data_IF_172228280766
#
_entry.id   IF_172228280766
#
_cell.length_a   1.000
_cell.length_b   1.000
_cell.length_c   1.000
_cell.angle_alpha   90.00
_cell.angle_beta   90.00
_cell.angle_gamma   90.00
#
_symmetry.space_group_name_H-M   'P 1'
#
loop_
_entity.id
_entity.type
_entity.pdbx_description
1 polymer ?
#
# COMPACT_ATOMS: atom_id res chain seq x y z
N UNK A 1 3.69 -17.51 -13.91
CA UNK A 1 2.59 -18.17 -13.10
C UNK A 1 2.94 -18.13 -11.08
N UNK A 2 3.78 -18.22 -11.04
CA UNK A 2 4.41 -18.17 -9.16
C UNK A 2 4.30 -16.78 -8.49
N UNK A 3 4.07 -15.66 -9.59
CA UNK A 3 3.36 -13.77 -8.75
C UNK A 3 2.31 -13.83 -8.24
N UNK A 4 0.66 -14.63 -8.88
CA UNK A 4 -0.37 -14.83 -8.84
C UNK A 4 -1.19 -15.29 -7.51
N UNK A 5 -0.07 -16.26 -6.78
CA UNK A 5 -0.16 -16.69 -5.93
C UNK A 5 0.51 -16.23 -4.54
N UNK A 6 1.33 -15.14 -4.70
CA UNK A 6 1.80 -14.38 -3.51
C UNK A 6 0.97 -13.12 -3.26
N UNK A 7 0.65 -12.72 -4.44
CA UNK A 7 -0.14 -11.37 -4.65
C UNK A 7 -1.77 -11.71 -3.72
N UNK A 8 -2.38 -12.82 -4.46
CA UNK A 8 -3.35 -13.36 -3.17
C UNK A 8 -3.28 -13.84 -2.11
N UNK A 9 -2.31 -14.64 -1.95
CA UNK A 9 -1.82 -14.95 -0.28
C UNK A 9 -1.69 -13.17 0.53
N UNK A 10 -1.25 -12.73 0.22
CA UNK A 10 -1.03 -11.15 1.00
C UNK A 10 -1.95 -10.67 1.28
N UNK A 11 -2.81 -10.61 0.25
CA UNK A 11 -4.22 -9.49 -0.39
C UNK A 11 -5.11 -10.44 0.94
N UNK A 12 -5.12 -11.89 1.01
CA UNK A 12 -6.08 -12.62 2.09
C UNK A 12 -5.53 -12.72 3.42
N UNK A 13 -4.06 -12.74 3.73
CA UNK A 13 -3.82 -12.66 5.09
C UNK A 13 -3.41 -11.12 5.44
N UNK A 14 -3.50 -9.69 4.35
CA UNK A 14 -4.15 -8.51 5.21
C UNK A 14 -5.50 -8.95 5.15
N UNK A 15 -6.58 -8.94 4.62
CA UNK A 15 -8.10 -9.33 4.62
C UNK A 15 -8.18 -9.86 6.20
N UNK A 16 -7.25 -10.90 6.47
CA UNK A 16 -7.71 -11.50 7.69
C UNK A 16 -6.71 -10.55 9.15
N UNK A 17 -5.59 -9.80 8.85
CA UNK A 17 -5.12 -9.37 10.04
C UNK A 17 -4.63 -7.78 9.41
N UNK A 18 -5.26 -6.73 8.61
CA UNK A 18 -5.25 -5.60 8.35
C UNK A 18 -4.36 -4.42 9.42
N UNK A 19 -4.77 -4.68 10.81
CA UNK A 19 -3.77 -4.14 12.24
C UNK A 19 -2.22 -4.51 11.87
N UNK A 20 -2.26 -6.33 11.93
CA UNK A 20 -0.63 -6.97 12.09
C UNK A 20 -0.39 -6.18 10.73
N UNK A 21 -1.00 -6.06 9.43
CA UNK A 21 -0.06 -5.29 8.24
C UNK A 21 0.61 -3.89 8.84
N UNK A 22 -0.46 -3.34 9.11
CA UNK A 22 -0.39 -1.49 9.32
C UNK A 22 0.97 -1.91 10.40
N UNK A 23 1.07 -2.12 11.84
CA UNK A 23 1.99 -2.30 12.78
C UNK A 23 3.24 -2.87 11.91
N UNK A 24 2.91 -3.62 11.29
CA UNK A 24 4.73 -4.48 10.07
C UNK A 24 4.73 -3.39 9.32
N UNK A 25 4.43 -2.32 8.65
CA UNK A 25 4.53 -1.21 7.97
C UNK A 25 5.57 -0.32 8.70
N UNK A 26 5.08 0.15 10.30
CA UNK A 26 5.53 1.07 10.60
C UNK A 26 6.51 0.83 11.23
N UNK A 27 6.79 -0.56 12.04
CA UNK A 27 8.19 -1.14 12.18
C UNK A 27 8.88 -0.75 11.04
N UNK A 28 8.81 -1.17 9.85
CA UNK A 28 9.66 -1.58 8.98
C UNK A 28 9.88 -0.46 8.27
N UNK A 29 9.42 0.77 8.27
CA UNK A 29 9.58 2.27 7.62
C UNK A 29 9.54 3.41 8.45
N UNK A 30 10.85 3.59 8.78
CA UNK A 30 10.98 5.23 10.00
C UNK A 30 9.99 5.98 9.54
N UNK A 31 9.83 6.78 8.54
CA UNK A 31 8.85 7.60 7.85
C UNK A 31 7.20 7.33 7.79
N UNK A 32 7.11 5.97 8.58
CA UNK A 32 5.49 5.71 8.61
C UNK A 32 5.24 5.99 10.48
N UNK A 33 6.83 5.59 10.75
CA UNK A 33 6.50 5.75 12.17
C UNK A 33 5.78 7.20 13.23
N UNK A 34 5.84 7.85 12.70
CA UNK A 34 5.28 9.00 12.92
C UNK A 34 3.97 8.90 12.62
N UNK A 35 3.03 8.29 11.61
CA UNK A 35 1.84 8.25 11.63
C UNK A 35 1.06 7.50 12.23
N UNK A 36 0.33 7.80 13.50
CA UNK A 36 -0.45 7.11 14.39
C UNK A 36 -1.34 6.48 13.67
N UNK A 37 -1.42 5.43 13.90
CA UNK A 37 -2.23 4.19 13.62
C UNK A 37 -3.12 3.71 15.13
N UNK A 38 -3.39 4.63 15.96
CA UNK A 38 -4.71 4.74 17.13
C UNK A 38 -5.84 4.70 16.58
N UNK A 39 -6.34 3.83 15.98
CA UNK A 39 -8.05 3.32 15.04
C UNK A 39 -8.05 2.10 15.78
N UNK A 40 -9.47 1.85 16.78
CA UNK A 40 -10.22 1.12 16.79
C UNK A 40 -10.78 0.11 15.57
N UNK A 41 -10.82 0.80 14.87
CA UNK A 41 -12.06 0.92 13.36
C UNK A 41 -11.35 0.93 12.43
N UNK A 42 -11.02 -0.55 11.69
CA UNK A 42 -10.48 -0.79 10.11
C UNK A 42 -11.17 -1.27 9.20
N UNK A 43 -11.59 -0.66 8.26
CA UNK A 43 -12.98 -0.79 7.40
C UNK A 43 -12.07 -1.03 6.19
N UNK A 44 -12.57 -2.11 5.19
CA UNK A 44 -11.86 -2.37 4.00
C UNK A 44 -13.01 -1.79 2.93
N UNK A 45 -12.19 -1.13 1.89
CA UNK A 45 -12.89 -0.15 0.84
C UNK A 45 -12.95 -0.67 -0.18
N UNK A 46 -13.62 -0.59 -1.20
CA UNK A 46 -13.73 -1.33 -2.75
C UNK A 46 -12.72 -0.48 -3.26
N UNK A 47 -12.11 -1.78 -4.23
CA UNK A 47 -10.30 -1.34 -5.07
C UNK A 47 -10.74 -1.40 -6.12
N UNK A 48 -12.22 -1.04 -6.59
CA UNK A 48 -12.48 -0.50 -8.39
C UNK A 48 -12.76 1.08 -7.96
N UNK A 49 -11.28 1.74 -8.51
CA UNK A 49 -11.43 3.06 -8.78
C UNK A 49 -12.42 3.66 -10.22
N UNK A 50 -12.94 4.88 -10.32
CA UNK A 50 -13.65 5.02 -11.04
C UNK A 50 -13.21 4.88 -12.55
N UNK A 51 -13.82 4.72 -13.19
CA UNK A 51 -14.05 4.42 -14.96
C UNK A 51 -13.76 5.75 -15.57
N UNK A 52 -12.09 5.95 -16.07
CA UNK A 52 -11.95 6.76 -16.92
C UNK A 52 -12.07 6.27 -18.27
N UNK A 53 -13.29 6.66 -19.33
CA UNK A 53 -13.48 5.74 -20.38
C UNK A 53 -13.69 4.71 -20.10
N UNK A 54 -13.06 3.42 -21.31
CA UNK A 54 -13.79 2.14 -21.13
C UNK A 54 -12.19 1.41 -20.20
N UNK A 55 -11.79 2.09 -19.48
CA UNK A 55 -11.02 1.25 -18.59
C UNK A 55 -11.45 1.42 -16.85
N UNK A 56 -11.58 0.12 -15.93
CA UNK A 56 -11.40 -0.02 -14.81
C UNK A 56 -10.28 -0.09 -14.60
N UNK A 57 -10.08 1.01 -13.26
CA UNK A 57 -8.79 0.84 -12.27
C UNK A 57 -9.10 0.40 -10.99
N UNK A 58 -8.21 -0.50 -10.70
CA UNK A 58 -8.21 -1.61 -9.53
C UNK A 58 -7.28 -1.49 -9.19
N UNK A 59 -7.29 -0.96 -7.61
CA UNK A 59 -5.88 -0.98 -6.39
C UNK A 59 -5.51 -2.10 -5.80
N UNK A 60 -4.53 -2.49 -5.23
CA UNK A 60 -4.84 -3.86 -4.16
C UNK A 60 -5.76 -3.93 -3.48
N UNK A 61 -4.94 -2.76 -2.81
CA UNK A 61 -6.19 -2.16 -1.38
C UNK A 61 -6.01 -0.92 -0.68
N UNK A 62 -7.63 -0.73 -0.55
CA UNK A 62 -7.59 0.42 0.68
C UNK A 62 -8.16 0.25 1.43
N UNK A 63 -7.61 0.80 2.89
CA UNK A 63 -7.38 0.19 4.07
C UNK A 63 -7.75 1.85 4.73
N UNK A 64 -9.26 1.71 5.26
CA UNK A 64 -9.74 2.94 6.36
C UNK A 64 -9.55 2.88 7.71
N UNK A 65 -9.20 4.04 7.64
CA UNK A 65 -8.99 3.82 9.55
C UNK A 65 -9.71 4.75 9.87
N UNK A 66 -10.26 5.33 11.39
CA UNK A 66 -10.98 6.75 11.70
C UNK A 66 -10.53 7.72 11.44
N UNK A 67 -8.85 8.09 11.23
CA UNK A 67 -8.26 8.95 11.05
C UNK A 67 -7.23 9.46 9.91
N UNK A 68 -7.25 8.31 9.15
CA UNK A 68 -6.45 8.03 8.00
C UNK A 68 -7.10 7.09 7.11
N UNK A 69 -6.24 6.78 5.65
CA UNK A 69 -6.57 6.02 4.48
C UNK A 69 -5.50 5.40 4.04
N UNK A 70 -5.01 4.54 3.91
CA UNK A 70 -3.98 3.69 3.26
C UNK A 70 -4.58 3.05 2.42
N UNK A 71 -3.83 3.27 0.99
CA UNK A 71 -3.31 2.98 -0.48
C UNK A 71 -2.28 2.26 -0.41
N UNK A 72 -2.61 0.68 -0.15
CA UNK A 72 -1.55 -0.33 -0.23
C UNK A 72 -1.65 -0.71 -1.50
N UNK A 73 -0.14 -0.76 -2.45
CA UNK A 73 -0.10 -1.35 -3.44
C UNK A 73 1.29 -2.60 -3.77
N UNK A 74 0.60 -3.98 -3.97
CA UNK A 74 1.86 -4.89 -3.75
C UNK A 74 2.86 -5.04 -5.25
N UNK A 75 4.00 -4.84 -5.15
CA UNK A 75 4.89 -4.75 -6.25
C UNK A 75 6.12 -5.83 -6.09
N UNK A 76 5.78 -6.95 -7.25
CA UNK A 76 6.91 -8.17 -7.07
C UNK A 76 8.37 -7.51 -7.92
N UNK A 77 7.86 -6.92 -8.67
CA UNK A 77 9.24 -6.46 -9.53
C UNK A 77 9.92 -5.12 -8.85
N UNK A 78 10.92 -4.61 -9.73
CA UNK A 78 11.08 -3.47 -9.17
C UNK A 78 10.33 -2.05 -9.41
N UNK A 79 10.28 -0.99 -8.94
CA UNK A 79 9.32 -0.11 -9.62
C UNK A 79 10.06 0.95 -10.60
N UNK A 80 9.17 0.73 -11.63
CA UNK A 80 9.45 1.86 -13.05
C UNK A 80 8.71 2.76 -13.53
N UNK A 81 9.28 3.71 -14.01
CA UNK A 81 8.26 5.08 -14.48
C UNK A 81 6.88 4.62 -14.66
N UNK A 82 6.42 3.83 -15.63
CA UNK A 82 5.25 3.35 -15.61
C UNK A 82 4.42 2.95 -14.20
N UNK A 83 4.86 2.30 -13.38
CA UNK A 83 4.47 2.26 -12.22
C UNK A 83 4.24 3.06 -11.29
N UNK A 84 5.21 4.02 -11.65
CA UNK A 84 4.90 5.36 -10.72
C UNK A 84 4.09 6.18 -11.09
N UNK A 85 3.67 6.01 -12.13
CA UNK A 85 2.65 7.10 -12.90
C UNK A 85 1.31 6.43 -12.27
N UNK A 86 1.07 5.03 -12.82
CA UNK A 86 0.07 4.11 -12.07
C UNK A 86 -0.15 4.41 -10.61
N UNK A 87 0.54 4.84 -9.52
CA UNK A 87 0.38 4.70 -7.91
C UNK A 87 0.05 6.02 -7.90
N UNK A 88 0.57 7.29 -8.90
CA UNK A 88 0.04 8.83 -9.10
C UNK A 88 -1.07 8.77 -9.15
N UNK A 89 -1.71 7.78 -10.30
CA UNK A 89 -3.31 8.30 -10.69
C UNK A 89 -4.23 7.48 -9.89
N UNK A 90 -3.49 6.42 -9.16
CA UNK A 90 -4.57 5.54 -7.98
C UNK A 90 -5.05 6.18 -6.80
N UNK A 91 -3.66 7.25 -6.32
CA UNK A 91 -3.82 7.97 -5.36
C UNK A 91 -4.81 9.16 -5.23
N UNK A 92 -4.47 9.70 -6.65
CA UNK A 92 -5.78 10.81 -7.10
C UNK A 92 -7.14 10.44 -7.39
N UNK A 93 -7.22 9.58 -7.84
CA UNK A 93 -8.68 8.90 -7.54
C UNK A 93 -9.42 8.26 -6.38
N UNK A 94 -8.18 7.94 -5.83
CA UNK A 94 -8.65 7.52 -4.02
C UNK A 94 -9.32 8.68 -3.23
N UNK A 95 -8.06 9.94 -3.42
CA UNK A 95 -8.21 11.43 -3.01
C UNK A 95 -9.63 11.68 -3.78
N UNK A 96 -10.01 11.92 -4.97
CA UNK A 96 -11.31 12.30 -5.40
C UNK A 96 -12.51 11.67 -4.79
N UNK A 97 -12.29 10.15 -5.13
CA UNK A 97 -13.68 9.49 -4.39
C UNK A 97 -14.09 9.05 -3.06
N UNK A 98 -12.72 9.51 -2.15
CA UNK A 98 -13.04 9.85 -0.52
C UNK A 98 -14.39 10.71 -1.00
N UNK A 99 -15.02 10.39 0.83
CA UNK A 99 -16.22 11.58 1.11
C UNK A 99 -15.79 12.07 2.16
N UNK A 100 -15.01 11.76 2.87
CA UNK A 100 -14.11 12.61 4.04
C UNK A 100 -12.86 13.22 3.91
N UNK A 101 -12.77 14.26 4.65
CA UNK A 101 -11.47 14.95 4.51
C UNK A 101 -10.22 14.00 5.61
N UNK A 102 -10.24 12.52 5.46
CA UNK A 102 -8.98 12.25 5.94
C UNK A 102 -7.65 11.98 5.04
N UNK A 103 -6.87 12.34 5.77
CA UNK A 103 -5.44 12.03 4.81
C UNK A 103 -5.34 11.16 4.30
N UNK A 104 -4.87 10.68 3.15
CA UNK A 104 -4.74 9.74 2.40
C UNK A 104 -3.21 9.47 1.98
N UNK A 105 -2.61 7.97 2.05
CA UNK A 105 -1.12 7.71 2.46
C UNK A 105 -0.89 6.54 1.19
N UNK A 106 0.17 6.58 0.63
CA UNK A 106 0.32 5.40 -0.35
C UNK A 106 1.65 4.76 0.28
N UNK A 107 0.96 3.74 0.18
CA UNK A 107 2.81 2.74 0.79
C UNK A 107 2.47 1.15 -0.34
N UNK A 108 3.85 1.20 -0.77
CA UNK A 108 4.60 0.17 -1.65
C UNK A 108 4.74 -0.90 -0.72
N UNK A 109 4.13 -2.13 -1.60
CA UNK A 109 4.84 -3.43 -0.71
C UNK A 109 5.27 -4.20 -1.88
N UNK A 110 7.37 -4.41 -1.62
CA UNK A 110 8.12 -4.99 -2.30
C UNK A 110 8.29 -6.42 -1.85
N UNK A 111 8.54 -7.40 -3.12
CA UNK A 111 9.45 -8.52 -2.46
C UNK A 111 10.37 -7.84 -2.97
N UNK A 112 10.49 -7.26 -4.25
CA UNK A 112 12.04 -7.29 -5.67
C UNK A 112 13.04 -5.98 -4.81
N UNK A 113 12.27 -4.90 -4.13
CA UNK A 113 13.61 -3.88 -3.55
C UNK A 113 13.56 -3.88 -2.04
N UNK A 114 14.61 -3.05 -2.00
CA UNK A 114 14.80 -2.82 -0.50
C UNK A 114 13.83 -1.35 0.27
N UNK A 115 13.54 -1.86 1.32
CA UNK A 115 12.91 -0.32 1.83
C UNK A 115 13.49 1.36 1.78
N UNK A 116 13.01 2.16 1.05
CA UNK A 116 13.08 3.53 0.46
C UNK A 116 12.23 3.97 -0.09
N UNK A 117 12.19 5.39 0.44
CA UNK A 117 11.48 6.51 -0.33
C UNK A 117 12.11 6.78 -1.41
N UNK A 118 11.21 6.75 -2.56
CA UNK A 118 11.19 6.79 -4.18
C UNK A 118 10.29 8.02 -4.40
N UNK A 119 11.51 9.31 -5.11
CA UNK A 119 10.30 10.15 -5.76
C UNK A 119 10.12 9.91 -7.31
N UNK A 120 9.14 10.61 -7.75
CA UNK A 120 8.23 10.91 -9.17
C UNK A 120 8.26 12.48 -9.18
N UNK A 121 9.34 12.75 -10.20
CA UNK A 121 9.45 14.06 -10.17
C UNK A 121 8.42 14.55 -11.89
N UNK A 122 7.27 15.30 -10.99
CA UNK A 122 6.09 15.69 -11.75
C UNK A 122 6.51 16.64 -12.85
N UNK A 123 7.02 18.02 -11.84
CA UNK A 123 7.50 19.00 -12.63
C UNK A 123 8.26 19.66 -11.26
N UNK A 124 9.04 20.95 -11.72
CA UNK A 124 9.94 21.66 -10.68
C UNK A 124 9.39 22.06 -9.31
N UNK A 125 8.20 22.31 -9.31
CA UNK A 125 7.18 22.33 -7.66
C UNK A 125 6.81 21.72 -7.58
N UNK A 126 7.05 20.36 -7.86
CA UNK A 126 5.51 19.04 -7.80
C UNK A 126 6.29 17.54 -7.87
N UNK A 127 6.58 16.76 -6.62
CA UNK A 127 7.40 15.59 -6.34
C UNK A 127 6.33 15.32 -5.50
N UNK A 128 5.73 13.35 -6.17
CA UNK A 128 5.16 12.72 -5.66
C UNK A 128 6.40 11.72 -4.89
N UNK A 129 5.60 11.38 -3.59
CA UNK A 129 6.77 11.13 -2.68
C UNK A 129 5.76 8.95 -2.99
N UNK A 130 6.57 8.04 -3.01
CA UNK A 130 6.37 6.74 -3.54
C UNK A 130 7.07 5.99 -2.17
N UNK A 131 6.38 5.69 -0.72
CA UNK A 131 7.22 5.02 -0.15
C UNK A 131 6.88 3.62 -0.19
N UNK A 132 8.24 2.45 -0.57
CA UNK A 132 8.66 1.67 -0.40
C UNK A 132 8.91 0.45 0.66
N UNK A 133 8.23 -0.41 1.23
CA UNK A 133 8.98 -1.34 2.21
C UNK A 133 8.82 -2.98 1.96
N UNK A 134 10.13 -2.95 2.15
CA UNK A 134 10.24 -4.61 1.68
C UNK A 134 10.10 -5.54 2.25
N UNK A 135 9.49 -6.19 1.85
CA UNK A 135 9.41 -7.66 2.93
C UNK A 135 10.25 -8.72 2.95
N UNK A 136 11.52 -8.85 2.36
CA UNK A 136 12.59 -9.57 1.81
C UNK A 136 13.71 -8.79 3.54
N UNK A 137 13.48 -7.83 3.60
CA UNK A 137 14.84 -7.24 5.01
C UNK A 137 14.25 -6.56 6.04
N UNK A 138 12.82 -7.34 6.55
CA UNK A 138 12.15 -6.82 7.56
C UNK A 138 13.19 -7.50 8.60
N UNK A 139 13.11 -7.04 9.77
CA UNK A 139 14.37 -7.20 10.94
C UNK A 139 13.26 -8.41 11.64
N UNK A 140 12.52 -8.33 11.03
CA UNK A 140 10.37 -8.97 12.25
C UNK A 140 10.64 -10.36 11.07
N UNK A 141 11.02 -10.76 10.40
CA UNK A 141 10.81 -12.02 8.85
C UNK A 141 10.03 -12.97 9.59
N UNK A 142 9.82 -13.13 11.00
CA UNK A 142 9.27 -14.30 12.04
C UNK A 142 7.20 -13.92 12.02
N UNK A 143 7.05 -12.75 11.80
CA UNK A 143 5.98 -12.01 11.68
C UNK A 143 5.10 -12.77 10.26
N UNK A 144 5.45 -12.55 9.07
CA UNK A 144 5.78 -12.42 7.95
C UNK A 144 5.47 -14.08 7.57
N UNK A 145 6.07 -14.83 8.75
CA UNK A 145 6.22 -16.30 8.27
C UNK A 145 4.96 -16.56 9.11
N UNK A 146 4.63 -16.13 10.19
CA UNK A 146 3.23 -16.49 11.26
C UNK A 146 1.95 -16.48 10.47
N UNK A 147 1.84 -15.57 9.71
CA UNK A 147 0.80 -15.29 8.35
C UNK A 147 0.55 -16.35 7.99
N UNK A 148 1.49 -16.50 7.09
CA UNK A 148 1.66 -17.68 5.74
C UNK A 148 1.38 -19.39 6.53
N UNK A 149 2.32 -19.18 7.66
CA UNK A 149 1.86 -20.53 8.30
C UNK A 149 0.50 -21.32 9.23
N UNK A 150 0.07 -20.07 9.35
CA UNK A 150 -1.20 -20.51 10.65
C UNK A 150 -2.33 -20.35 9.53
N UNK A 151 -2.89 -20.66 8.00
CA UNK A 151 -3.24 -20.66 7.44
C UNK A 151 -3.24 -22.08 6.81
#
# INVERSE_FOLDING_TARGET
MVHQSEDQLFKYATKEDGFGLLKLLKESNANIKEIDFKSENLTYNPTELIELGPKIYKTDMILELDHLIVLTEFQSTIVKTPDEKRYRLYTALVDYAKRNNKPLILIVISTAEKTKIKQYKINKDCVFTIPIVSLKHSKNNHSIYYISYNI
#
